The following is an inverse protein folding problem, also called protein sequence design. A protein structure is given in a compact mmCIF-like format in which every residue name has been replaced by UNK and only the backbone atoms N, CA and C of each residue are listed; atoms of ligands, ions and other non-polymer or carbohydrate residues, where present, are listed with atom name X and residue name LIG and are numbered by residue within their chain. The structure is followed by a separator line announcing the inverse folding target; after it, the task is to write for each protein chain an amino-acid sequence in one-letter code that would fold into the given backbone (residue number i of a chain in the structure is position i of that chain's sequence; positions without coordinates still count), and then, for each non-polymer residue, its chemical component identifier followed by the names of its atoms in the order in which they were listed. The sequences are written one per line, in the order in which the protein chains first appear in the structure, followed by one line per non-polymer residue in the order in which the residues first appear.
data_IF_936569995854
#
_entry.id   IF_936569995854
#
_cell.length_a   1.000
_cell.length_b   1.000
_cell.length_c   1.000
_cell.angle_alpha   90.00
_cell.angle_beta   90.00
_cell.angle_gamma   90.00
#
_symmetry.space_group_name_H-M   'P 1'
#
loop_
_entity.id
_entity.type
_entity.pdbx_description
1 polymer ?
#
# COMPACT_ATOMS: atom_id res chain seq x y z
N UNK A 1 -19.41 -1.86 1.89
CA UNK A 1 -19.31 -1.14 0.99
C UNK A 1 -20.66 -1.87 -0.72
N UNK A 2 -20.41 -2.90 -0.60
CA UNK A 2 -21.55 -3.73 -1.62
C UNK A 2 -22.88 -3.02 -1.31
N UNK A 3 -23.19 -3.13 0.38
CA UNK A 3 -24.87 -2.87 1.00
C UNK A 3 -24.98 -1.19 0.54
N UNK A 4 -23.79 0.16 0.65
CA UNK A 4 -23.64 0.98 0.17
C UNK A 4 -23.83 1.46 -1.46
N UNK A 5 -22.82 0.41 -2.25
CA UNK A 5 -22.90 0.50 -3.72
C UNK A 5 -24.38 0.54 -4.21
N UNK A 6 -24.97 -0.64 -3.46
CA UNK A 6 -26.35 -1.00 -4.33
C UNK A 6 -27.33 -0.16 -3.67
N UNK A 7 -26.91 0.60 -2.64
CA UNK A 7 -28.03 1.62 -1.79
C UNK A 7 -27.62 2.80 -2.38
N UNK A 8 -27.02 3.50 -3.01
CA UNK A 8 -26.36 4.55 -3.79
C UNK A 8 -27.21 4.30 -4.86
N UNK A 9 -26.87 2.88 -5.55
CA UNK A 9 -26.97 2.47 -7.10
C UNK A 9 -28.75 2.67 -6.70
N UNK A 10 -29.43 2.16 -6.05
CA UNK A 10 -31.09 2.08 -6.06
C UNK A 10 -31.77 3.60 -5.82
N UNK A 11 -30.90 4.32 -4.85
CA UNK A 11 -31.41 5.23 -4.94
C UNK A 11 -31.56 6.43 -6.13
N UNK A 12 -30.27 6.55 -6.72
CA UNK A 12 -29.60 7.07 -8.31
C UNK A 12 -30.93 6.78 -9.20
N UNK A 13 -31.24 5.19 -9.05
CA UNK A 13 -32.08 4.53 -10.13
C UNK A 13 -34.00 5.36 -9.98
N UNK A 14 -33.80 5.12 -8.53
CA UNK A 14 -35.63 5.21 -8.67
C UNK A 14 -36.06 6.77 -8.27
N UNK A 15 -35.01 7.95 -7.89
CA UNK A 15 -35.29 8.96 -7.36
C UNK A 15 -34.55 9.75 -8.04
N UNK A 16 -33.59 9.52 -8.67
CA UNK A 16 -32.60 10.52 -10.50
C UNK A 16 -33.48 11.64 -10.21
N UNK A 17 -35.05 11.75 -10.73
CA UNK A 17 -35.81 13.05 -11.64
C UNK A 17 -35.77 14.07 -10.76
N UNK A 18 -35.57 13.79 -9.03
CA UNK A 18 -35.71 14.42 -7.92
C UNK A 18 -34.09 14.91 -7.26
N UNK A 19 -33.35 14.48 -7.53
CA UNK A 19 -32.17 14.49 -7.35
C UNK A 19 -31.09 15.82 -8.14
N UNK A 20 -30.54 16.90 -7.49
CA UNK A 20 -29.75 17.88 -7.95
C UNK A 20 -28.87 17.20 -8.51
N UNK A 21 -28.13 17.86 -9.11
CA UNK A 21 -26.71 17.39 -10.08
C UNK A 21 -25.67 17.05 -9.04
N UNK A 22 -25.67 17.44 -7.74
CA UNK A 22 -24.90 17.62 -6.69
C UNK A 22 -24.82 16.08 -6.17
N UNK A 23 -26.06 16.17 -5.58
CA UNK A 23 -26.94 15.11 -5.24
C UNK A 23 -26.03 13.31 -5.60
N UNK A 24 -26.90 13.46 -7.11
CA UNK A 24 -26.63 12.37 -8.07
C UNK A 24 -24.56 12.26 -8.08
N UNK A 25 -24.41 13.36 -8.28
CA UNK A 25 -22.54 13.71 -8.11
C UNK A 25 -21.87 12.61 -6.92
N UNK A 26 -22.57 13.04 -5.69
CA UNK A 26 -22.07 12.41 -4.68
C UNK A 26 -22.52 11.35 -4.23
N UNK A 27 -23.51 10.70 -4.96
CA UNK A 27 -24.15 8.84 -5.23
C UNK A 27 -22.88 8.10 -5.75
N UNK A 28 -22.57 8.98 -7.01
CA UNK A 28 -21.68 8.33 -7.87
C UNK A 28 -20.36 8.08 -7.30
N UNK A 29 -19.88 9.06 -6.94
CA UNK A 29 -18.61 9.67 -6.37
C UNK A 29 -18.93 8.29 -4.66
N UNK A 30 -20.01 7.85 -4.07
CA UNK A 30 -19.92 6.86 -3.15
C UNK A 30 -19.63 5.78 -4.19
N UNK A 31 -20.02 5.26 -4.73
CA UNK A 31 -20.46 4.04 -5.25
C UNK A 31 -18.67 3.69 -5.97
N UNK A 32 -18.11 4.82 -6.37
CA UNK A 32 -16.90 4.85 -6.97
C UNK A 32 -15.55 4.46 -6.06
N UNK A 33 -15.89 5.05 -4.69
CA UNK A 33 -15.26 4.52 -3.58
C UNK A 33 -15.26 3.59 -3.32
N UNK A 34 -16.54 3.13 -3.13
CA UNK A 34 -16.42 1.80 -2.46
C UNK A 34 -16.48 0.68 -3.05
N UNK A 35 -16.39 0.66 -5.02
CA UNK A 35 -15.80 0.16 -5.92
C UNK A 35 -14.34 0.12 -5.54
N UNK A 36 -13.53 0.45 -5.73
CA UNK A 36 -12.17 0.69 -5.72
C UNK A 36 -12.06 -0.07 -4.41
N UNK A 37 -12.24 0.36 -3.21
CA UNK A 37 -12.24 -0.13 -1.96
C UNK A 37 -12.26 -1.51 -2.19
N UNK A 38 -13.37 -2.40 -2.48
CA UNK A 38 -13.50 -3.72 -3.36
C UNK A 38 -12.34 -4.16 -4.04
N UNK A 39 -12.18 -3.94 -4.50
CA UNK A 39 -11.23 -3.65 -6.35
C UNK A 39 -9.61 -3.92 -5.32
N UNK A 40 -9.31 -3.22 -4.08
CA UNK A 40 -8.23 -3.47 -3.41
C UNK A 40 -7.96 -4.22 -2.23
N UNK A 41 -9.67 -4.41 -1.74
CA UNK A 41 -10.04 -5.81 -1.06
C UNK A 41 -9.52 -7.34 -1.91
N UNK A 42 -10.14 -7.29 -2.92
CA UNK A 42 -9.92 -8.33 -3.96
C UNK A 42 -8.24 -8.85 -3.99
N UNK A 43 -7.70 -7.69 -4.45
CA UNK A 43 -6.19 -7.91 -4.97
C UNK A 43 -5.40 -8.25 -3.61
N UNK A 44 -5.59 -7.59 -2.47
CA UNK A 44 -4.87 -7.91 -1.73
C UNK A 44 -4.92 -9.48 -0.71
N UNK A 45 -6.49 -9.73 -0.88
CA UNK A 45 -6.80 -11.22 -0.40
C UNK A 45 -6.26 -12.50 -1.44
N UNK A 46 -5.94 -12.02 -2.68
CA UNK A 46 -5.43 -12.57 -4.08
C UNK A 46 -4.24 -12.57 -3.69
N UNK A 47 -3.57 -11.50 -3.19
CA UNK A 47 -1.94 -11.65 -3.10
C UNK A 47 -1.63 -12.66 -1.88
N UNK A 48 -2.44 -12.67 -0.72
CA UNK A 48 -2.16 -13.73 0.25
C UNK A 48 -2.38 -14.66 0.29
N UNK A 49 -3.74 -14.99 -0.81
CA UNK A 49 -3.85 -17.03 -1.25
C UNK A 49 -2.07 -17.58 -2.01
N UNK A 50 -1.84 -16.48 -2.88
CA UNK A 50 -0.58 -16.65 -3.56
C UNK A 50 0.57 -17.21 -2.70
N UNK A 51 0.50 -16.65 -1.67
CA UNK A 51 1.66 -17.05 -0.41
C UNK A 51 1.01 -18.18 0.66
N UNK A 52 -0.15 -18.71 0.26
CA UNK A 52 -0.87 -19.34 1.57
C UNK A 52 -0.92 -21.24 0.95
N UNK A 53 -0.14 -21.59 -0.17
CA UNK A 53 -0.41 -22.43 -0.93
C UNK A 53 0.67 -22.98 -0.18
N UNK A 54 0.54 -24.24 0.89
CA UNK A 54 1.41 -25.02 1.45
C UNK A 54 2.79 -25.12 1.63
N UNK A 55 4.00 -24.59 0.89
CA UNK A 55 5.05 -24.14 0.33
C UNK A 55 5.30 -22.70 0.57
N UNK A 56 5.59 -22.13 1.21
CA UNK A 56 5.78 -20.57 1.38
C UNK A 56 7.14 -19.97 0.30
N UNK A 57 6.60 -20.83 -0.85
CA UNK A 57 7.63 -20.09 -2.28
C UNK A 57 7.31 -18.81 -2.87
N UNK A 58 7.91 -17.83 -2.70
CA UNK A 58 7.12 -17.10 -3.53
C UNK A 58 8.03 -16.93 -4.83
N UNK A 59 7.30 -16.58 -6.12
CA UNK A 59 7.87 -17.07 -7.59
C UNK A 59 9.03 -16.19 -7.69
N UNK A 60 10.14 -16.10 -6.79
CA UNK A 60 11.12 -15.41 -7.38
C UNK A 60 12.09 -15.36 -8.61
N UNK A 61 12.05 -14.09 -9.39
CA UNK A 61 12.72 -13.99 -10.55
C UNK A 61 13.58 -12.88 -10.41
N UNK A 62 14.82 -12.72 -11.21
CA UNK A 62 15.91 -11.56 -10.90
C UNK A 62 15.64 -10.54 -11.70
N UNK A 63 15.26 -9.35 -10.52
CA UNK A 63 13.88 -8.28 -11.20
C UNK A 63 14.68 -6.81 -11.30
N UNK A 64 14.72 -5.93 -11.74
CA UNK A 64 14.98 -4.53 -11.47
C UNK A 64 13.93 -3.74 -10.86
N UNK A 65 15.06 -3.33 -9.59
CA UNK A 65 14.44 -2.93 -8.88
C UNK A 65 14.12 -1.19 -9.49
N UNK A 66 14.60 0.02 -9.99
CA UNK A 66 14.24 0.48 -10.84
C UNK A 66 12.74 0.28 -11.65
N UNK A 67 12.54 -1.04 -12.18
CA UNK A 67 12.00 -0.97 -12.78
C UNK A 67 10.24 -1.46 -11.97
N UNK A 68 10.66 -2.24 -11.10
CA UNK A 68 9.99 -2.64 -10.06
C UNK A 68 9.05 -1.08 -9.57
N UNK A 69 10.06 0.11 -9.09
CA UNK A 69 8.98 1.21 -8.83
C UNK A 69 8.90 2.26 -9.35
N UNK A 70 9.38 2.15 -10.60
CA UNK A 70 8.88 2.89 -12.09
C UNK A 70 7.25 2.27 -11.76
N UNK A 71 7.03 0.99 -11.90
CA UNK A 71 5.42 0.24 -12.30
C UNK A 71 5.02 0.60 -11.16
N UNK A 72 5.57 0.34 -9.87
CA UNK A 72 4.37 0.42 -8.53
C UNK A 72 4.25 1.79 -8.53
N UNK A 73 4.55 3.33 -8.48
CA UNK A 73 4.54 4.63 -8.99
C UNK A 73 3.42 4.92 -10.25
N UNK A 74 3.38 4.13 -11.43
CA UNK A 74 2.57 4.24 -12.24
C UNK A 74 1.12 3.41 -12.26
N UNK A 75 1.24 2.71 -11.59
CA UNK A 75 -0.47 2.10 -11.15
C UNK A 75 -0.53 2.75 -9.85
N UNK A 76 0.03 3.25 -9.31
CA UNK A 76 -0.74 4.16 -7.86
C UNK A 76 -0.97 5.69 -8.70
N UNK A 77 -0.40 6.28 -9.51
CA UNK A 77 -0.99 7.52 -10.39
C UNK A 77 -2.10 6.94 -11.12
N UNK A 78 -2.65 5.70 -11.49
CA UNK A 78 -3.80 5.73 -12.38
C UNK A 78 -5.18 5.49 -11.24
N UNK A 79 -4.46 5.12 -9.86
CA UNK A 79 -5.70 5.27 -8.66
C UNK A 79 -5.77 6.44 -8.06
N UNK A 80 -4.81 6.96 -8.11
CA UNK A 80 -4.92 8.10 -6.91
C UNK A 80 -3.85 9.77 -7.96
N UNK A 81 -4.41 9.99 -9.34
CA UNK A 81 -4.07 10.98 -9.80
C UNK A 81 -3.06 12.70 -9.86
N UNK A 82 -3.86 12.37 -7.96
CA UNK A 82 -3.10 13.97 -7.42
C UNK A 82 -1.69 13.25 -6.39
N UNK A 83 -1.37 11.89 -6.11
CA UNK A 83 -0.45 11.94 -5.86
C UNK A 83 1.02 11.96 -6.22
N UNK A 84 1.53 12.74 -5.54
CA UNK A 84 3.19 12.82 -5.72
C UNK A 84 4.30 12.20 -5.06
N UNK A 85 4.78 11.28 -5.96
CA UNK A 85 5.68 10.69 -5.50
C UNK A 85 7.00 10.97 -6.46
N UNK A 86 7.98 11.41 -5.32
CA UNK A 86 9.71 11.57 -5.75
C UNK A 86 10.35 10.29 -5.38
N UNK A 87 11.05 9.60 -6.62
CA UNK A 87 11.77 8.42 -6.58
C UNK A 87 13.34 8.82 -6.73
N UNK A 88 13.96 8.29 -5.64
CA UNK A 88 15.89 8.18 -6.28
C UNK A 88 15.84 6.97 -5.67
N UNK A 89 16.35 6.37 -6.41
CA UNK A 89 17.55 5.11 -6.90
C UNK A 89 18.59 5.34 -6.98
N UNK A 90 19.87 4.52 -6.39
CA UNK A 90 21.31 4.42 -7.06
C UNK A 90 21.25 4.48 -8.70
N UNK A 91 22.41 5.07 -9.03
CA UNK A 91 22.95 4.91 -10.80
C UNK A 91 23.06 3.82 -11.28
N UNK A 92 23.33 2.46 -9.88
CA UNK A 92 23.91 1.47 -10.37
C UNK A 92 22.55 0.40 -10.63
N UNK A 93 22.45 -0.19 -11.85
CA UNK A 93 21.54 -0.88 -11.69
C UNK A 93 21.42 -1.77 -11.13
N UNK A 94 19.99 -2.25 -10.39
CA UNK A 94 20.25 -2.57 -8.73
C UNK A 94 19.60 -4.06 -9.58
N UNK A 95 19.45 -5.49 -9.38
CA UNK A 95 18.61 -6.58 -9.90
C UNK A 95 18.87 -7.74 -8.70
N UNK A 96 17.57 -8.14 -8.05
CA UNK A 96 17.43 -8.75 -6.84
C UNK A 96 16.28 -9.71 -7.00
N UNK A 97 16.85 -11.11 -6.57
CA UNK A 97 15.75 -11.84 -6.63
C UNK A 97 14.21 -11.33 -5.68
N UNK A 98 13.05 -11.23 -6.48
CA UNK A 98 11.50 -11.57 -5.85
C UNK A 98 11.09 -11.57 -6.65
N UNK A 99 9.38 -11.47 -5.98
CA UNK A 99 8.33 -11.60 -6.45
C UNK A 99 8.12 -10.00 -6.85
N UNK A 100 8.12 -9.49 -8.55
CA UNK A 100 7.86 -8.41 -9.08
C UNK A 100 6.77 -7.84 -8.55
N UNK A 101 5.53 -8.43 -8.53
CA UNK A 101 4.41 -8.01 -8.83
C UNK A 101 3.73 -8.19 -6.95
N UNK A 102 4.21 -8.91 -6.38
CA UNK A 102 3.94 -8.73 -4.80
C UNK A 102 4.37 -7.55 -4.40
N UNK A 103 6.04 -7.42 -4.50
CA UNK A 103 6.95 -6.01 -4.32
C UNK A 103 5.65 -4.76 -4.80
N UNK A 104 5.56 -5.04 -5.87
CA UNK A 104 4.47 -3.74 -6.60
C UNK A 104 3.66 -3.56 -5.49
N UNK A 105 3.03 -4.36 -5.12
CA UNK A 105 1.55 -4.46 -4.22
C UNK A 105 1.93 -3.97 -3.06
N UNK A 106 3.15 -3.97 -2.36
CA UNK A 106 3.85 -3.34 -0.90
C UNK A 106 4.41 -2.13 -1.38
N UNK A 107 4.99 -1.30 -2.14
CA UNK A 107 5.21 -0.06 -2.32
C UNK A 107 4.00 0.42 -2.67
N UNK A 108 2.73 0.04 -3.70
CA UNK A 108 1.75 0.54 -3.87
C UNK A 108 0.76 0.89 -2.19
N UNK A 109 0.49 -0.57 -1.59
CA UNK A 109 0.14 -0.50 -0.17
C UNK A 109 0.85 0.67 0.48
N UNK A 110 2.41 1.00 0.73
CA UNK A 110 3.04 1.97 1.41
C UNK A 110 2.78 3.52 1.03
N UNK A 111 2.94 3.68 0.01
CA UNK A 111 2.60 4.74 -1.01
C UNK A 111 0.88 5.35 -0.76
N UNK A 112 0.34 4.58 -0.52
CA UNK A 112 -0.80 5.15 -0.37
C UNK A 112 -1.27 5.24 1.38
N UNK A 113 -0.60 4.88 1.83
CA UNK A 113 -0.85 4.95 3.19
C UNK A 113 -0.16 6.28 3.80
N UNK A 114 0.93 6.07 2.90
CA UNK A 114 1.70 7.81 2.84
C UNK A 114 0.74 9.13 2.54
N UNK A 115 0.28 8.70 1.15
CA UNK A 115 -0.90 9.90 0.82
C UNK A 115 -1.71 9.97 1.35
N UNK A 116 -2.38 9.07 2.29
CA UNK A 116 -3.83 9.13 2.30
C UNK A 116 -3.70 9.72 4.06
N UNK A 117 -2.83 9.21 4.83
CA UNK A 117 -2.43 9.58 5.99
C UNK A 117 -2.12 10.84 6.34
N UNK A 118 -0.59 11.39 5.42
CA UNK A 118 -0.02 12.25 6.00
C UNK A 118 -0.99 13.63 5.95
N UNK A 119 -1.93 13.77 5.71
CA UNK A 119 -2.48 15.08 5.57
C UNK A 119 -1.73 16.40 5.26
N UNK A 120 -0.49 16.12 3.93
CA UNK A 120 0.05 17.16 3.42
C UNK A 120 -0.21 17.24 2.23
N UNK A 121 0.47 17.98 1.41
CA UNK A 121 0.02 18.46 -0.27
C UNK A 121 1.92 17.97 -0.88
N UNK A 122 2.82 17.98 0.47
CA UNK A 122 3.99 17.52 0.24
C UNK A 122 4.44 15.84 -0.48
N UNK A 123 4.99 15.74 -1.33
CA UNK A 123 5.29 14.69 -2.09
C UNK A 123 5.74 13.57 -0.98
N UNK A 124 5.23 12.06 -1.87
CA UNK A 124 6.03 11.09 -0.78
C UNK A 124 7.35 10.62 -1.33
N UNK A 125 8.32 10.01 -0.93
CA UNK A 125 9.73 10.33 -0.97
C UNK A 125 9.82 8.53 -1.45
N UNK A 126 10.40 7.94 -2.13
CA UNK A 126 11.13 6.51 -2.31
C UNK A 126 12.24 6.72 -2.82
N UNK A 127 12.95 5.71 -1.78
CA UNK A 127 14.29 5.61 -1.93
C UNK A 127 15.05 4.55 -1.46
N UNK A 128 16.04 4.22 -2.17
CA UNK A 128 16.37 2.99 -1.80
C UNK A 128 18.19 2.76 -1.70
N UNK A 129 18.45 2.07 -0.23
CA UNK A 129 19.52 2.05 0.09
C UNK A 129 20.25 0.52 -0.14
N UNK A 130 21.53 0.70 -0.49
CA UNK A 130 22.20 -0.82 -0.91
C UNK A 130 23.31 -0.88 0.50
N UNK A 131 22.75 -2.33 1.39
CA UNK A 131 23.82 -2.63 2.03
C UNK A 131 24.62 -3.87 1.71
N UNK A 132 25.21 -4.19 2.05
CA UNK A 132 26.02 -5.40 2.02
C UNK A 132 25.30 -6.80 1.09
N UNK A 133 24.52 -7.20 2.23
CA UNK A 133 23.26 -8.50 2.19
C UNK A 133 22.34 -8.26 1.49
N UNK A 134 21.44 -6.98 2.04
CA UNK A 134 20.12 -6.38 1.76
C UNK A 134 20.21 -5.05 1.07
N UNK A 135 19.04 -4.88 0.17
CA UNK A 135 18.49 -3.71 -0.10
C UNK A 135 17.10 -3.21 0.63
N UNK A 136 17.19 -2.11 0.95
CA UNK A 136 16.25 -1.33 1.94
C UNK A 136 15.41 -0.36 1.05
N UNK A 137 14.09 -0.77 0.80
CA UNK A 137 13.14 0.35 0.22
C UNK A 137 12.67 1.22 1.45
N UNK A 138 12.80 2.59 1.05
CA UNK A 138 12.07 3.42 2.00
C UNK A 138 11.00 4.36 1.30
N UNK A 139 10.00 4.38 2.14
CA UNK A 139 8.73 4.97 1.40
C UNK A 139 8.52 6.06 2.93
N UNK A 140 8.55 7.54 2.51
CA UNK A 140 8.66 8.41 3.53
C UNK A 140 7.28 9.51 3.79
N UNK A 141 6.93 9.93 4.53
CA UNK A 141 5.74 10.51 3.82
C UNK A 141 6.53 12.43 5.13
N UNK A 142 5.69 13.53 4.82
CA UNK A 142 5.83 14.76 5.14
C UNK A 142 4.68 14.86 6.38
N UNK A 143 4.02 14.29 6.72
CA UNK A 143 2.44 14.87 7.68
C UNK A 143 2.85 14.16 9.24
N UNK A 144 1.76 14.01 9.43
CA UNK A 144 1.54 14.21 11.27
C UNK A 144 2.33 12.99 12.17
N UNK A 145 2.64 11.62 11.32
CA UNK A 145 3.34 10.92 11.68
C UNK A 145 2.63 9.48 12.41
N UNK A 146 3.12 8.77 13.01
CA UNK A 146 2.04 7.47 13.21
C UNK A 146 2.33 7.58 15.02
N UNK A 147 1.11 7.66 15.70
CA UNK A 147 1.19 7.62 17.09
C UNK A 147 2.09 6.46 17.68
N UNK A 148 3.22 7.10 18.62
CA UNK A 148 4.20 6.02 19.62
C UNK A 148 3.35 4.36 19.42
N UNK A 149 2.43 4.40 20.56
CA UNK A 149 1.66 3.22 20.53
C UNK A 149 1.31 2.56 19.69
N UNK A 150 1.13 2.68 18.46
CA UNK A 150 0.86 2.35 16.78
C UNK A 150 1.53 2.00 16.37
N UNK A 151 3.03 1.97 16.65
CA UNK A 151 4.14 1.89 15.93
C UNK A 151 4.58 0.07 15.83
N UNK A 152 4.22 -0.29 16.85
CA UNK A 152 5.10 -1.47 17.20
C UNK A 152 3.51 -2.81 16.44
N UNK A 153 2.29 -1.97 16.47
CA UNK A 153 1.25 -3.24 16.21
C UNK A 153 1.05 -2.81 14.67
N UNK A 154 1.79 -1.35 14.35
CA UNK A 154 0.58 -1.35 12.46
C UNK A 154 0.88 -2.45 11.38
N UNK A 155 1.57 -3.35 11.70
CA UNK A 155 1.51 -4.11 10.76
C UNK A 155 0.88 -5.27 11.03
N UNK A 156 0.23 -5.49 12.35
CA UNK A 156 -0.30 -7.01 13.22
C UNK A 156 -1.82 -6.75 12.71
N UNK A 157 -2.63 -5.75 11.44
CA UNK A 157 -3.53 -6.33 11.27
C UNK A 157 -5.07 -5.61 12.24
N UNK A 158 -4.85 -6.04 13.69
CA UNK A 158 -6.02 -4.83 14.10
C UNK A 158 -5.99 -3.71 14.31
N UNK A 159 -5.08 -3.07 13.88
CA UNK A 159 -5.00 -1.66 14.29
C UNK A 159 -5.99 -0.95 13.98
N UNK A 160 -7.43 -1.64 13.41
CA UNK A 160 -8.35 -0.77 12.35
C UNK A 160 -9.84 -0.50 13.27
N UNK A 161 -9.94 -1.49 14.22
CA UNK A 161 -10.58 -1.11 14.85
C UNK A 161 -11.43 -0.46 15.83
N UNK A 162 -10.68 0.89 16.00
CA UNK A 162 -10.85 1.61 17.27
C UNK A 162 -10.83 3.10 16.59
N UNK A 163 -10.57 3.49 15.36
CA UNK A 163 -10.83 4.92 15.00
C UNK A 163 -12.02 5.54 14.34
N UNK A 164 -12.96 5.65 14.57
CA UNK A 164 -13.92 6.26 14.56
C UNK A 164 -13.64 7.73 14.16
N UNK A 165 -12.63 8.07 13.19
CA UNK A 165 -12.38 9.25 12.76
C UNK A 165 -13.58 9.46 11.30
N UNK A 166 -14.38 10.37 11.78
CA UNK A 166 -15.67 10.88 10.60
C UNK A 166 -15.33 11.04 9.06
N UNK A 167 -14.23 10.99 8.57
CA UNK A 167 -13.61 10.93 7.36
C UNK A 167 -14.09 9.05 6.80
N UNK A 168 -14.73 9.32 6.18
CA UNK A 168 -15.20 8.00 5.73
C UNK A 168 -14.31 6.96 4.55
N UNK A 169 -13.10 7.64 4.63
CA UNK A 169 -11.86 6.66 4.36
C UNK A 169 -11.36 5.59 5.42
N UNK A 170 -12.33 4.46 5.56
CA UNK A 170 -12.00 3.04 6.26
C UNK A 170 -10.76 2.85 5.74
N UNK A 171 -9.75 3.12 6.25
CA UNK A 171 -8.11 1.79 5.69
C UNK A 171 -8.47 0.53 6.73
N UNK A 172 -8.70 -0.66 6.59
CA UNK A 172 -8.89 -1.70 6.84
C UNK A 172 -7.63 -2.19 7.81
N UNK A 173 -6.52 -1.55 7.81
CA UNK A 173 -5.42 -2.08 8.44
C UNK A 173 -5.18 -3.22 7.85
N UNK A 174 -5.32 -4.04 6.68
CA UNK A 174 -5.19 -5.44 6.44
C UNK A 174 -4.11 -5.17 5.25
N UNK A 175 -4.06 -3.92 4.44
CA UNK A 175 -2.74 -3.75 3.68
C UNK A 175 -1.54 -3.78 4.35
N UNK A 176 -1.09 -3.27 5.51
CA UNK A 176 -0.02 -3.25 6.48
C UNK A 176 0.55 -4.92 6.48
N UNK A 177 -0.48 -5.55 6.98
CA UNK A 177 -0.49 -6.55 7.57
C UNK A 177 0.02 -7.74 6.19
N UNK A 178 -0.36 -7.76 5.19
CA UNK A 178 -0.39 -8.29 4.20
C UNK A 178 1.13 -7.69 3.21
N UNK A 179 1.28 -6.66 3.54
CA UNK A 179 3.09 -5.74 3.52
C UNK A 179 4.12 -7.06 4.38
N UNK A 180 3.73 -7.39 5.84
CA UNK A 180 4.50 -7.93 6.53
C UNK A 180 4.70 -9.02 5.95
N UNK A 181 3.48 -9.78 5.78
CA UNK A 181 3.54 -11.28 5.12
C UNK A 181 4.21 -11.52 3.65
N UNK A 182 4.16 -10.37 2.88
CA UNK A 182 5.01 -10.58 1.26
C UNK A 182 6.49 -10.32 1.69
N UNK A 183 6.91 -9.60 2.80
CA UNK A 183 8.26 -8.93 3.15
C UNK A 183 8.69 -10.45 3.52
N UNK A 184 8.23 -11.32 4.57
CA UNK A 184 9.00 -12.20 5.53
C UNK A 184 8.97 -13.23 4.15
N UNK A 185 7.61 -13.29 3.69
CA UNK A 185 7.85 -14.50 2.64
C UNK A 185 9.06 -14.31 1.36
N UNK A 186 9.49 -13.23 1.30
CA UNK A 186 11.02 -12.92 0.68
C UNK A 186 11.92 -13.30 1.39
N UNK A 187 11.87 -12.98 2.51
CA UNK A 187 12.87 -13.40 3.42
C UNK A 187 13.61 -11.63 4.00
N UNK A 188 12.50 -10.83 4.07
CA UNK A 188 13.07 -9.45 4.40
C UNK A 188 12.38 -9.39 5.69
N UNK A 189 12.35 -8.26 6.24
CA UNK A 189 11.76 -7.22 7.35
C UNK A 189 10.85 -5.92 7.30
N UNK A 190 10.00 -5.92 7.88
CA UNK A 190 9.28 -4.43 7.38
C UNK A 190 8.92 -4.16 9.08
N UNK A 191 9.19 -2.34 8.32
CA UNK A 191 9.48 -1.16 10.12
C UNK A 191 8.77 -0.36 9.64
N UNK A 192 8.23 0.37 10.85
CA UNK A 192 7.62 1.97 10.46
C UNK A 192 8.94 2.67 11.78
N UNK A 193 8.80 3.74 11.18
CA UNK A 193 9.56 5.17 12.27
C UNK A 193 8.92 6.42 12.14
N UNK A 194 8.69 7.19 13.15
CA UNK A 194 8.54 8.65 12.86
C UNK A 194 10.00 9.43 12.79
N UNK A 195 9.84 10.35 11.54
CA UNK A 195 10.66 11.49 11.92
C UNK A 195 10.53 12.41 12.08
N UNK A 196 11.53 13.96 12.26
CA UNK A 196 11.23 14.94 11.98
C UNK A 196 9.88 15.65 12.01
N UNK A 197 9.53 15.53 10.53
CA UNK A 197 8.10 15.95 9.72
C UNK A 197 7.24 15.02 9.05
N UNK A 198 7.19 13.48 10.23
CA UNK A 198 6.34 12.37 9.48
C UNK A 198 6.50 11.20 10.04
N UNK A 199 6.23 9.80 9.12
CA UNK A 199 6.58 9.18 9.12
C UNK A 199 6.92 8.07 7.90
N UNK A 200 8.03 6.92 8.39
CA UNK A 200 8.82 6.58 7.70
C UNK A 200 8.07 4.82 7.41
N UNK A 201 7.71 4.33 6.35
CA UNK A 201 8.03 3.03 6.06
C UNK A 201 9.16 2.18 5.48
N UNK A 202 10.03 1.32 6.01
CA UNK A 202 11.05 0.49 4.98
C UNK A 202 10.85 -0.92 5.63
N UNK A 203 11.42 -1.65 4.36
CA UNK A 203 11.91 -3.13 4.05
C UNK A 203 12.47 -3.30 3.54
N UNK A 204 13.37 -4.19 3.99
CA UNK A 204 14.19 -5.06 3.59
C UNK A 204 14.25 -6.26 2.43
N UNK A 205 15.01 -6.55 2.00
CA UNK A 205 15.27 -7.51 0.59
C UNK A 205 16.56 -8.44 0.42
N UNK A 206 16.54 -9.07 0.30
CA UNK A 206 17.88 -10.31 0.21
C UNK A 206 18.82 -9.99 -0.75
N UNK A 207 19.88 -9.82 -1.22
CA UNK A 207 20.28 -9.28 -2.54
C UNK A 207 20.75 -10.77 -3.49
N UNK A 208 21.15 -12.02 -2.04
CA UNK A 208 21.19 -13.33 -2.91
C UNK A 208 20.14 -14.30 -2.26
N UNK A 209 19.49 -15.23 -2.87
CA UNK A 209 18.50 -15.72 -1.75
C UNK A 209 19.41 -16.75 -1.09
N UNK A 210 19.46 -16.07 0.24
CA UNK A 210 19.49 -16.64 1.54
C UNK A 210 18.75 -18.39 1.48
N UNK A 211 20.03 -19.31 1.22
CA UNK A 211 19.83 -20.30 1.87
C UNK A 211 19.06 -20.12 3.25
N UNK A 212 18.29 -20.52 3.86
CA UNK A 212 18.00 -20.91 5.13
C UNK A 212 18.27 -22.39 5.81
N UNK A 213 19.56 -21.84 5.97
CA UNK A 213 20.59 -22.83 6.81
C UNK A 213 19.46 -23.81 8.01
N UNK A 214 19.10 -24.76 7.42
CA UNK A 214 18.22 -25.72 8.00
C UNK A 214 18.30 -25.74 9.43
#
# INVERSE_FOLDING_TARGET
PLTSIIGSSTVYLENGKYLTETEKSDLVSHILEDSNWLLNMVENLLSVTRINNETTKVNKSLESVEEVLAEAVLRLKKRLPDARVNVCVPDEVLMIPMDAVLIEQVLINLMENAFVHSKTTEPVECYVDTGDDYITFHVQDHGIGIPPEKLSTIFDGSSSTTSTSNDGRKGMGIGLSICKTIIVAHGGDIKAANHNNGAEFYFTLPKEGSKIDS
#
